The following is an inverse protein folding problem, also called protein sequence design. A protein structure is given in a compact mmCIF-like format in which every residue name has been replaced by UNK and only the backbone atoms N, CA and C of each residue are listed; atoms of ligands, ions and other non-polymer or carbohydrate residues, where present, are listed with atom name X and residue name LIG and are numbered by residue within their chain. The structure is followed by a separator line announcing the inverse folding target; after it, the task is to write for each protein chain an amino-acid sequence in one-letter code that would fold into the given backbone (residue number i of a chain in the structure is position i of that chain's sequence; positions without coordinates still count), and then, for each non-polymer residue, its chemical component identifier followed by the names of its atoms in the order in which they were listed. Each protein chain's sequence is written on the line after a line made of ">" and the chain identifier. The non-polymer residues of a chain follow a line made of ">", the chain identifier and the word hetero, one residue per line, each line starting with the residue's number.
data_IF_272189749466
#
_entry.id   IF_272189749466
#
_cell.length_a   1.000
_cell.length_b   1.000
_cell.length_c   1.000
_cell.angle_alpha   90.00
_cell.angle_beta   90.00
_cell.angle_gamma   90.00
#
_symmetry.space_group_name_H-M   'P 1'
#
loop_
_entity.id
_entity.type
_entity.pdbx_description
1 polymer ?
#
# COMPACT_ATOMS: atom_id res chain seq x y z
N UNK A 1 -8.59 26.61 33.64
CA UNK A 1 -8.09 25.96 32.12
C UNK A 1 -9.49 25.87 31.68
N UNK A 2 -10.34 25.28 31.73
CA UNK A 2 -11.31 25.28 31.65
C UNK A 2 -12.76 26.28 31.23
N UNK A 3 -12.31 27.34 32.35
CA UNK A 3 -12.89 28.60 32.60
C UNK A 3 -12.65 29.89 31.54
N UNK A 4 -11.70 29.37 31.19
CA UNK A 4 -10.91 30.39 30.17
C UNK A 4 -11.49 30.49 28.72
N UNK A 5 -11.76 32.00 28.21
CA UNK A 5 -12.24 31.83 26.87
C UNK A 5 -11.46 30.76 25.40
N UNK A 6 -12.49 30.14 24.82
CA UNK A 6 -11.79 29.19 23.54
C UNK A 6 -10.01 29.20 23.31
N UNK A 7 -9.96 30.78 23.02
CA UNK A 7 -8.85 31.24 21.60
C UNK A 7 -7.50 30.75 22.80
N UNK A 8 -7.63 31.07 24.32
CA UNK A 8 -6.49 31.32 25.59
C UNK A 8 -6.39 29.85 25.71
N UNK A 9 -7.36 29.24 25.55
CA UNK A 9 -7.00 27.63 25.52
C UNK A 9 -6.24 26.99 24.08
N UNK A 10 -6.51 27.26 22.97
CA UNK A 10 -5.98 27.12 22.14
C UNK A 10 -4.55 28.02 22.01
N UNK A 11 -4.47 28.86 22.08
CA UNK A 11 -2.75 29.50 21.99
C UNK A 11 -1.99 28.91 23.22
N UNK A 12 -2.75 28.65 24.40
CA UNK A 12 -1.93 27.93 25.13
C UNK A 12 -1.27 26.68 24.73
N UNK A 13 -2.76 25.73 23.95
CA UNK A 13 -2.23 24.76 23.69
C UNK A 13 -1.24 24.27 22.70
N UNK A 14 -1.16 25.66 21.77
CA UNK A 14 -0.27 25.78 21.09
C UNK A 14 1.20 26.35 21.37
N UNK A 15 1.51 26.73 21.92
CA UNK A 15 2.58 26.69 22.89
C UNK A 15 2.88 25.75 23.37
N UNK A 16 2.21 25.31 24.34
CA UNK A 16 2.84 23.67 25.04
C UNK A 16 3.53 22.62 24.01
N UNK A 17 2.39 22.46 22.62
CA UNK A 17 2.67 21.90 21.67
C UNK A 17 3.92 22.12 21.38
N UNK A 18 4.04 23.47 20.90
CA UNK A 18 5.93 23.98 20.59
C UNK A 18 6.82 23.45 21.55
N UNK A 19 6.57 23.43 22.50
CA UNK A 19 7.39 23.04 23.85
C UNK A 19 7.56 21.06 23.59
N UNK A 20 6.98 20.40 22.35
CA UNK A 20 6.73 19.41 22.61
C UNK A 20 5.80 18.54 23.86
N UNK A 21 5.31 19.46 24.63
CA UNK A 21 4.09 19.49 25.45
C UNK A 21 2.47 18.94 25.34
N UNK A 22 2.47 17.44 24.62
CA UNK A 22 0.94 17.21 24.12
C UNK A 22 0.16 16.95 25.34
N UNK A 23 0.63 17.07 26.68
CA UNK A 23 -0.15 16.56 27.89
C UNK A 23 -1.11 15.65 27.90
N UNK A 24 -1.95 15.21 29.04
CA UNK A 24 -2.35 14.13 28.90
C UNK A 24 -4.01 13.87 28.20
N UNK A 25 -4.25 12.67 27.89
CA UNK A 25 -5.44 12.35 27.11
C UNK A 25 -6.82 12.95 28.24
N UNK A 26 -7.12 13.41 28.20
CA UNK A 26 -9.14 13.67 29.03
C UNK A 26 -9.85 12.76 29.78
N UNK A 27 -9.32 11.29 28.97
CA UNK A 27 -10.43 10.71 29.13
C UNK A 27 -9.34 9.45 29.89
N UNK A 28 -8.29 9.06 29.30
CA UNK A 28 -7.36 7.97 29.37
C UNK A 28 -5.81 8.11 30.94
N UNK A 29 -6.11 9.66 30.98
CA UNK A 29 -4.77 10.26 31.63
C UNK A 29 -3.57 10.15 30.98
N UNK A 30 -3.44 9.54 30.56
CA UNK A 30 -2.33 8.71 29.34
C UNK A 30 -1.79 9.95 29.11
N UNK A 31 -0.02 9.75 28.90
CA UNK A 31 0.65 10.67 28.40
C UNK A 31 0.30 10.46 25.90
N UNK A 32 0.15 11.77 26.29
CA UNK A 32 -0.63 11.63 24.58
C UNK A 32 0.39 11.56 23.65
N UNK A 33 1.68 11.92 23.70
CA UNK A 33 3.02 11.78 23.22
C UNK A 33 2.79 10.81 22.89
N UNK A 34 2.87 9.76 23.94
CA UNK A 34 3.37 7.96 23.66
C UNK A 34 1.93 7.30 23.32
N UNK A 35 1.01 7.85 23.19
CA UNK A 35 -0.05 7.04 22.69
C UNK A 35 -0.17 7.63 20.71
N UNK A 36 0.62 8.97 20.55
CA UNK A 36 1.07 8.84 19.33
C UNK A 36 2.14 8.54 18.59
N UNK A 37 2.96 8.16 19.29
CA UNK A 37 3.96 7.29 18.71
C UNK A 37 3.60 5.83 18.56
N UNK A 38 3.37 5.23 19.63
CA UNK A 38 2.81 3.80 19.21
C UNK A 38 1.64 3.86 18.37
N UNK A 39 0.89 4.74 17.66
CA UNK A 39 -0.12 4.53 16.46
C UNK A 39 0.69 4.79 15.61
N UNK A 40 1.55 5.55 15.36
CA UNK A 40 2.44 5.84 14.55
C UNK A 40 3.10 4.85 13.85
N UNK A 41 4.24 4.09 15.16
CA UNK A 41 4.43 2.42 14.77
C UNK A 41 3.44 1.49 13.99
N UNK A 42 2.57 2.16 14.41
CA UNK A 42 1.46 0.38 13.69
C UNK A 42 0.92 0.86 12.21
N UNK A 43 0.94 2.38 12.19
CA UNK A 43 0.59 2.59 10.79
C UNK A 43 2.06 2.83 9.82
N UNK A 44 3.03 2.72 10.49
CA UNK A 44 4.21 2.70 9.41
C UNK A 44 4.29 1.08 9.20
N UNK A 45 4.12 -0.21 10.14
CA UNK A 45 3.88 -1.14 10.02
C UNK A 45 2.84 -1.74 8.95
N UNK A 46 1.47 -0.74 9.08
CA UNK A 46 0.81 -1.31 7.88
C UNK A 46 0.83 -0.87 6.78
N UNK A 47 1.56 0.50 6.69
CA UNK A 47 2.27 1.18 5.52
C UNK A 47 2.98 0.51 4.88
N UNK A 48 3.91 -0.21 5.19
CA UNK A 48 5.51 -1.56 4.67
C UNK A 48 5.02 -2.76 4.45
N UNK A 49 4.13 -3.01 5.40
CA UNK A 49 2.93 -4.68 4.53
C UNK A 49 2.26 -4.41 3.23
N UNK A 50 1.55 -3.11 3.67
CA UNK A 50 0.66 -2.82 1.95
C UNK A 50 1.57 -2.64 1.03
N UNK A 51 3.10 -1.95 0.95
CA UNK A 51 3.63 -1.89 -0.15
C UNK A 51 4.39 -3.35 -0.57
N UNK A 52 4.74 -3.87 0.71
CA UNK A 52 5.23 -5.44 -0.03
C UNK A 52 4.21 -5.91 -0.89
N UNK A 53 2.91 -6.09 -0.25
CA UNK A 53 2.40 -6.76 -1.03
C UNK A 53 1.77 -6.32 -2.39
N UNK A 54 1.90 -4.70 -2.24
CA UNK A 54 1.83 -4.49 -3.63
C UNK A 54 2.80 -4.63 -4.76
N UNK A 55 4.26 -4.56 -4.43
CA UNK A 55 5.01 -5.20 -4.87
C UNK A 55 5.14 -6.29 -5.53
N UNK A 56 5.44 -7.08 -4.45
CA UNK A 56 4.87 -8.68 -5.05
C UNK A 56 4.03 -9.09 -6.04
N UNK A 57 2.69 -8.16 -5.93
CA UNK A 57 1.53 -8.38 -6.63
C UNK A 57 2.01 -7.73 -8.17
N UNK A 58 2.61 -6.68 -8.30
CA UNK A 58 3.33 -5.59 -9.28
C UNK A 58 4.58 -6.98 -10.42
N UNK A 59 5.16 -7.69 -9.55
CA UNK A 59 5.91 -8.76 -9.97
C UNK A 59 4.95 -10.01 -10.79
N UNK A 60 3.92 -10.40 -10.18
CA UNK A 60 2.94 -10.83 -10.78
C UNK A 60 2.44 -10.73 -12.05
N UNK A 61 2.21 -9.17 -12.26
CA UNK A 61 1.88 -8.19 -13.48
C UNK A 61 2.49 -8.59 -14.63
N UNK A 62 3.99 -8.09 -14.04
CA UNK A 62 5.71 -8.04 -15.46
C UNK A 62 5.32 -10.10 -15.52
N UNK A 63 5.18 -10.75 -14.78
CA UNK A 63 5.67 -12.30 -15.05
C UNK A 63 4.62 -13.03 -15.95
N UNK A 64 3.06 -12.24 -15.90
CA UNK A 64 2.10 -12.52 -16.90
C UNK A 64 2.29 -12.59 -18.32
N UNK A 65 3.34 -11.24 -18.61
CA UNK A 65 3.52 -11.27 -20.28
C UNK A 65 4.43 -12.39 -20.43
N UNK A 66 5.63 -13.47 -19.53
CA UNK A 66 5.77 -14.68 -20.03
C UNK A 66 5.02 -15.86 -20.18
N UNK A 67 3.54 -16.12 -19.77
CA UNK A 67 2.75 -16.80 -19.57
C UNK A 67 1.35 -16.61 -19.77
N UNK A 68 0.84 -17.01 -20.83
CA UNK A 68 -0.70 -16.52 -21.32
C UNK A 68 -1.64 -16.82 -20.40
N UNK A 69 -1.50 -17.53 -19.52
CA UNK A 69 -2.27 -18.24 -18.56
C UNK A 69 -2.65 -17.52 -17.26
N UNK A 70 -1.22 -16.96 -16.88
CA UNK A 70 -1.17 -16.32 -15.81
C UNK A 70 -1.79 -14.55 -16.10
N UNK A 71 -1.54 -14.36 -17.85
CA UNK A 71 -2.41 -12.89 -18.01
C UNK A 71 -3.86 -12.84 -17.81
N UNK A 72 -4.35 -13.82 -18.15
CA UNK A 72 -5.79 -13.58 -18.26
C UNK A 72 -6.28 -13.76 -16.74
N UNK A 73 -5.67 -14.24 -15.78
CA UNK A 73 -5.96 -14.39 -14.35
C UNK A 73 -5.94 -13.22 -13.85
N UNK A 74 -4.59 -12.30 -14.54
CA UNK A 74 -4.45 -10.70 -13.83
C UNK A 74 -5.38 -10.33 -14.85
N UNK A 75 -6.12 -10.17 -15.33
CA UNK A 75 -7.11 -9.91 -16.54
C UNK A 75 -8.48 -9.88 -15.62
N UNK A 76 -8.63 -10.89 -15.00
CA UNK A 76 -9.86 -10.79 -14.38
C UNK A 76 -9.88 -10.51 -12.88
N UNK A 77 -8.66 -10.70 -12.60
CA UNK A 77 -8.00 -10.11 -11.07
C UNK A 77 -8.34 -8.82 -10.92
N UNK A 78 -8.09 -7.82 -11.90
CA UNK A 78 -8.10 -6.39 -12.14
C UNK A 78 -9.46 -5.96 -12.66
N UNK A 79 -10.19 -7.07 -13.34
CA UNK A 79 -11.61 -6.76 -13.57
C UNK A 79 -12.68 -6.39 -12.07
N UNK A 80 -12.22 -7.42 -11.53
CA UNK A 80 -13.38 -7.81 -9.86
C UNK A 80 -12.62 -6.35 -9.30
N UNK A 81 -11.05 -5.94 -9.44
CA UNK A 81 -10.77 -5.41 -8.20
C UNK A 81 -11.39 -3.87 -8.68
N UNK A 82 -11.29 -3.38 -10.16
CA UNK A 82 -12.21 -2.34 -10.51
C UNK A 82 -13.62 -2.26 -10.35
N UNK A 83 -14.28 -3.36 -10.08
CA UNK A 83 -15.73 -3.38 -10.27
C UNK A 83 -16.25 -3.20 -9.17
N UNK A 84 -15.47 -3.46 -7.97
CA UNK A 84 -15.81 -3.53 -6.43
C UNK A 84 -14.85 -2.02 -5.85
N UNK A 85 -16.19 -1.23 -5.68
CA UNK A 85 -16.15 -0.52 -4.86
C UNK A 85 -15.06 -0.87 -3.32
N UNK A 86 -13.83 0.14 -2.72
CA UNK A 86 -12.98 0.04 -1.75
C UNK A 86 -13.72 -0.04 -0.66
N UNK A 87 -14.82 0.33 -0.06
CA UNK A 87 -15.52 0.35 0.97
C UNK A 87 -16.36 -1.36 0.98
N UNK A 88 -16.70 -2.03 0.08
CA UNK A 88 -17.46 -2.84 -0.37
C UNK A 88 -16.19 -4.14 -0.01
N UNK A 89 -15.23 -3.97 -0.51
CA UNK A 89 -13.61 -5.00 -0.30
C UNK A 89 -13.87 -4.69 1.15
N UNK A 90 -13.43 -3.64 1.73
CA UNK A 90 -13.47 -3.84 3.18
C UNK A 90 -14.44 -4.41 4.08
N UNK A 91 -15.61 -4.28 3.92
CA UNK A 91 -16.92 -5.12 4.27
C UNK A 91 -16.61 -6.33 4.23
N UNK A 92 -15.89 -7.14 2.97
CA UNK A 92 -16.17 -8.78 2.98
C UNK A 92 -14.65 -8.81 3.56
N UNK A 93 -13.63 -8.45 3.27
CA UNK A 93 -12.73 -9.14 4.08
C UNK A 93 -12.73 -8.94 5.95
N UNK A 94 -13.51 -7.88 6.20
CA UNK A 94 -13.87 -7.87 7.74
C UNK A 94 -14.99 -9.09 8.38
N UNK A 95 -15.73 -8.94 7.40
CA UNK A 95 -16.54 -10.28 7.50
C UNK A 95 -15.85 -11.33 7.13
N UNK A 96 -14.43 -11.81 6.63
CA UNK A 96 -13.73 -12.94 6.81
C UNK A 96 -13.25 -12.90 8.01
N UNK A 97 -12.33 -11.84 8.76
CA UNK A 97 -11.81 -11.48 9.61
C UNK A 97 -12.39 -12.26 10.48
N UNK A 98 -13.97 -11.59 11.15
CA UNK A 98 -14.86 -12.00 11.80
C UNK A 98 -15.08 -13.52 11.93
N UNK A 99 -14.84 -14.11 10.84
CA UNK A 99 -15.40 -15.71 11.11
C UNK A 99 -14.18 -15.86 11.54
N UNK A 100 -12.79 -16.25 10.29
CA UNK A 100 -11.60 -17.01 10.62
C UNK A 100 -10.74 -16.49 11.02
N UNK A 101 -11.10 -15.41 12.17
CA UNK A 101 -9.73 -14.95 12.83
C UNK A 101 -10.52 -14.73 14.20
N UNK A 102 -9.87 -16.08 15.30
CA UNK A 102 -9.95 -15.38 16.91
C UNK A 102 -9.81 -13.95 17.37
N UNK A 103 -10.39 -13.40 17.74
CA UNK A 103 -9.73 -11.99 18.11
C UNK A 103 -8.96 -12.25 19.36
N UNK A 104 -7.75 -11.67 18.97
CA UNK A 104 -6.81 -11.61 19.95
C UNK A 104 -6.18 -10.00 20.10
N UNK A 105 -5.44 -9.86 21.01
CA UNK A 105 -4.80 -8.56 21.03
C UNK A 105 -3.47 -8.29 20.58
N UNK A 106 -4.29 -7.42 19.20
CA UNK A 106 -2.84 -6.92 17.97
C UNK A 106 -2.06 -5.92 18.53
N UNK A 107 -1.11 -6.51 18.64
CA UNK A 107 0.51 -5.53 19.60
C UNK A 107 1.31 -3.85 18.64
N UNK A 108 0.64 -4.21 17.21
CA UNK A 108 1.58 -3.20 16.94
C UNK A 108 3.28 -3.75 16.46
N UNK A 109 3.84 -4.42 17.03
CA UNK A 109 5.01 -4.84 16.62
C UNK A 109 5.23 -5.91 15.71
N UNK A 110 5.67 -5.85 14.91
CA UNK A 110 6.64 -7.20 13.45
C UNK A 110 6.98 -8.11 13.96
N UNK A 111 7.19 -8.32 15.63
CA UNK A 111 7.94 -9.31 15.74
C UNK A 111 7.74 -10.54 16.41
N UNK A 112 6.18 -10.67 15.92
CA UNK A 112 5.96 -12.26 15.82
C UNK A 112 5.13 -12.38 14.78
N UNK A 113 5.11 -13.25 14.19
CA UNK A 113 4.49 -14.09 12.75
C UNK A 113 3.08 -13.72 13.34
N UNK A 114 2.60 -13.62 14.16
CA UNK A 114 0.49 -13.73 14.80
C UNK A 114 0.46 -12.26 14.00
N UNK A 115 1.43 -11.42 14.93
CA UNK A 115 1.23 -10.05 14.38
C UNK A 115 1.04 -9.82 13.02
N UNK A 116 1.87 -10.44 12.14
CA UNK A 116 1.69 -10.14 10.61
C UNK A 116 0.68 -10.62 10.09
N UNK A 117 -0.26 -11.50 10.77
CA UNK A 117 -1.04 -12.35 10.31
C UNK A 117 -2.67 -11.13 10.29
N UNK A 118 -1.99 -10.54 11.55
CA UNK A 118 -3.60 -9.33 11.96
C UNK A 118 -3.40 -7.65 11.06
N UNK A 119 -2.15 -7.78 10.56
CA UNK A 119 -1.65 -6.88 9.87
C UNK A 119 -2.72 -7.05 8.27
N UNK A 120 -2.35 -8.41 8.28
CA UNK A 120 -2.97 -9.12 6.29
C UNK A 120 -4.34 -8.16 6.29
N UNK A 121 -4.93 -8.42 6.72
CA UNK A 121 -6.40 -8.16 6.36
C UNK A 121 -6.65 -6.72 5.91
N UNK A 122 -6.05 -6.01 6.68
CA UNK A 122 -6.50 -4.52 6.30
C UNK A 122 -5.26 -3.87 5.59
N UNK A 123 -4.07 -4.84 5.66
CA UNK A 123 -2.52 -4.20 4.16
C UNK A 123 -3.65 -4.87 3.07
N UNK A 124 -4.19 -5.72 2.88
CA UNK A 124 -5.12 -6.34 1.54
C UNK A 124 -5.82 -5.34 1.50
N UNK A 125 -7.00 -5.29 2.36
CA UNK A 125 -7.87 -3.62 1.78
C UNK A 125 -7.64 -2.67 1.02
N UNK A 126 -6.83 -1.94 1.83
CA UNK A 126 -5.71 -0.90 1.59
C UNK A 126 -5.05 -1.18 -0.33
N UNK A 127 -4.23 -2.47 -0.07
CA UNK A 127 -3.75 -2.49 -1.40
C UNK A 127 -4.64 -2.43 -2.91
N UNK A 128 -6.14 -2.97 -2.40
CA UNK A 128 -7.07 -3.40 -3.16
C UNK A 128 -7.02 -2.00 -4.64
N UNK A 129 -7.21 -0.46 -4.09
CA UNK A 129 -7.05 0.58 -4.95
C UNK A 129 -6.11 0.93 -5.90
N UNK A 130 -5.08 1.12 -5.14
CA UNK A 130 -3.42 0.91 -5.90
C UNK A 130 -3.16 -0.43 -7.13
N UNK A 131 -3.27 -1.57 -6.27
CA UNK A 131 -2.98 -2.54 -7.42
C UNK A 131 -3.66 -2.55 -8.38
N UNK A 132 -5.45 -2.38 -8.22
CA UNK A 132 -5.95 -1.89 -9.87
C UNK A 132 -5.30 -0.91 -10.57
N UNK A 133 -5.05 -0.23 -10.21
CA UNK A 133 -4.49 1.26 -10.72
C UNK A 133 -3.24 1.31 -11.28
N UNK A 134 -2.27 0.91 -10.48
CA UNK A 134 -1.03 0.62 -10.97
C UNK A 134 -0.58 -0.53 -12.03
N UNK A 135 -1.13 -1.58 -11.60
CA UNK A 135 -1.05 -2.86 -12.66
C UNK A 135 -1.91 -2.68 -14.07
N UNK A 136 -2.70 -1.67 -14.18
CA UNK A 136 -3.00 -1.18 -15.60
C UNK A 136 -2.10 -0.05 -16.19
N UNK A 137 -1.46 1.03 -15.28
CA UNK A 137 -0.12 1.60 -15.74
C UNK A 137 0.89 0.67 -16.23
N UNK A 138 0.80 0.21 -15.04
CA UNK A 138 2.82 -1.08 -15.43
C UNK A 138 2.22 -1.86 -16.90
N UNK A 139 0.92 -2.24 -16.96
CA UNK A 139 0.67 -2.99 -18.38
C UNK A 139 0.69 -2.69 -19.56
N UNK A 140 0.44 -1.45 -19.72
CA UNK A 140 0.33 -0.47 -20.64
C UNK A 140 1.70 0.54 -21.21
N UNK A 141 2.50 0.61 -20.50
CA UNK A 141 4.09 0.68 -20.15
C UNK A 141 4.91 -0.34 -20.73
N UNK A 142 4.44 -1.35 -19.90
CA UNK A 142 4.94 -2.52 -20.61
C UNK A 142 4.86 -3.38 -21.49
N UNK A 143 3.46 -3.04 -22.33
CA UNK A 143 2.95 -3.26 -23.61
C UNK A 143 3.96 -2.65 -24.80
N UNK A 144 3.90 -0.86 -24.30
CA UNK A 144 4.19 -0.06 -25.11
C UNK A 144 6.21 -0.71 -25.18
N UNK A 145 7.27 -0.67 -24.22
CA UNK A 145 8.38 -0.85 -23.96
C UNK A 145 8.13 -2.38 -24.58
N UNK A 146 7.79 -3.63 -24.90
CA UNK A 146 7.84 -4.75 -25.69
C UNK A 146 7.43 -4.64 -27.12
N UNK A 147 6.95 -3.27 -27.39
CA UNK A 147 6.17 -3.09 -28.57
C UNK A 147 7.36 -2.11 -29.72
N UNK A 148 8.56 -1.86 -28.83
CA UNK A 148 9.68 -0.89 -29.35
C UNK A 148 10.59 -1.57 -30.14
N UNK A 149 11.28 -0.83 -31.09
CA UNK A 149 11.79 -1.23 -31.97
C UNK A 149 13.76 -2.03 -31.12
N UNK A 150 13.85 -0.93 -30.59
CA UNK A 150 15.04 -1.43 -29.73
C UNK A 150 14.87 -3.35 -29.29
N UNK A 151 13.30 -3.94 -28.45
CA UNK A 151 13.57 -4.97 -28.36
C UNK A 151 13.11 -5.94 -29.26
N UNK A 152 12.64 -5.68 -30.19
CA UNK A 152 12.89 -6.33 -31.58
C UNK A 152 14.05 -6.42 -32.30
N UNK A 153 15.13 -5.51 -32.07
CA UNK A 153 16.26 -5.35 -32.46
C UNK A 153 17.29 -6.86 -31.60
N UNK A 154 16.67 -6.57 -29.50
CA UNK A 154 17.60 -7.63 -28.74
C UNK A 154 16.93 -9.09 -29.68
N UNK A 155 15.78 -8.99 -29.47
CA UNK A 155 15.10 -10.57 -30.10
C UNK A 155 15.73 -10.57 -31.47
N UNK A 156 15.99 -10.31 -32.44
CA UNK A 156 16.70 -10.54 -33.70
C UNK A 156 18.48 -11.17 -33.62
N UNK A 157 19.01 -10.60 -32.36
CA UNK A 157 19.94 -10.86 -31.36
C UNK A 157 19.80 -12.20 -31.21
N UNK A 158 18.93 -13.19 -30.66
CA UNK A 158 18.41 -14.14 -29.58
C UNK A 158 18.34 -14.07 -28.57
N UNK A 159 18.55 -12.95 -28.00
CA UNK A 159 17.84 -12.59 -26.41
C UNK A 159 16.65 -12.80 -26.49
N UNK A 160 16.69 -14.14 -24.89
CA UNK A 160 15.22 -14.35 -24.43
C UNK A 160 14.43 -13.99 -24.35
N UNK A 161 13.16 -14.18 -24.27
CA UNK A 161 11.77 -12.97 -23.56
C UNK A 161 12.01 -12.84 -21.70
N UNK A 162 12.81 -13.98 -21.37
CA UNK A 162 12.92 -13.75 -19.74
C UNK A 162 14.06 -12.93 -19.49
N UNK A 163 15.36 -13.01 -20.47
CA UNK A 163 16.53 -11.90 -19.94
C UNK A 163 15.83 -10.24 -20.11
N UNK A 164 14.78 -10.06 -21.55
CA UNK A 164 14.65 -8.73 -22.09
C UNK A 164 13.29 -8.37 -20.78
N UNK A 165 12.77 -9.30 -20.62
CA UNK A 165 11.63 -8.97 -19.55
C UNK A 165 12.37 -8.49 -18.04
N UNK A 166 13.28 -9.58 -17.82
CA UNK A 166 14.30 -8.90 -16.48
C UNK A 166 14.52 -7.91 -16.23
N UNK A 167 15.42 -7.35 -17.75
CA UNK A 167 16.00 -6.04 -17.70
C UNK A 167 15.39 -4.50 -17.82
N UNK A 168 13.96 -5.14 -18.32
CA UNK A 168 13.11 -3.87 -18.76
C UNK A 168 11.99 -3.75 -17.27
N UNK A 169 11.75 -4.76 -16.88
CA UNK A 169 10.94 -5.18 -15.29
C UNK A 169 10.99 -4.50 -14.14
N UNK A 170 11.86 -4.73 -13.92
CA UNK A 170 12.57 -3.97 -12.24
C UNK A 170 12.75 -2.14 -12.85
N UNK A 171 13.05 -1.36 -13.47
CA UNK A 171 12.51 -0.12 -14.05
C UNK A 171 11.63 0.17 -14.01
N UNK A 172 10.50 -0.61 -14.74
CA UNK A 172 9.15 0.06 -15.10
C UNK A 172 8.21 -0.74 -13.60
N UNK A 173 8.35 -1.39 -12.57
CA UNK A 173 7.94 -1.72 -11.33
C UNK A 173 8.28 -0.92 -10.17
N UNK A 174 9.45 -0.05 -10.47
CA UNK A 174 9.94 0.38 -9.31
C UNK A 174 9.36 1.99 -9.48
N UNK A 175 9.18 2.70 -10.40
CA UNK A 175 8.75 3.93 -10.89
C UNK A 175 7.26 4.04 -9.96
N UNK A 176 5.88 3.16 -10.43
CA UNK A 176 4.90 3.09 -9.75
C UNK A 176 4.64 2.87 -8.51
N UNK A 177 6.08 2.14 -7.98
CA UNK A 177 5.76 1.74 -6.01
C UNK A 177 6.24 3.11 -5.77
N UNK A 178 7.23 3.90 -6.24
CA UNK A 178 8.10 4.92 -5.60
C UNK A 178 6.76 6.38 -5.38
N UNK A 179 5.93 6.28 -6.92
CA UNK A 179 4.84 6.95 -6.96
C UNK A 179 4.11 6.91 -5.88
N UNK A 180 3.38 5.91 -5.17
CA UNK A 180 2.86 5.70 -4.15
C UNK A 180 2.90 6.89 -2.57
N UNK A 181 4.07 7.37 -2.70
CA UNK A 181 4.82 7.84 -1.44
C UNK A 181 5.24 9.46 -1.76
N UNK A 182 4.98 9.69 -3.48
CA UNK A 182 4.39 10.95 -3.59
C UNK A 182 3.18 11.79 -4.62
N UNK A 183 2.43 12.28 -3.61
CA UNK A 183 1.37 12.60 -4.63
C UNK A 183 1.53 13.50 -5.35
N UNK A 184 1.10 13.29 -6.40
CA UNK A 184 0.58 14.28 -7.64
C UNK A 184 2.21 15.01 -8.60
N UNK A 185 1.92 13.76 -9.67
CA UNK A 185 2.67 14.44 -11.00
C UNK A 185 2.03 13.40 -11.47
N UNK A 186 0.82 13.64 -12.28
CA UNK A 186 -0.09 13.50 -13.82
C UNK A 186 -0.44 14.84 -14.23
N UNK A 187 0.39 15.29 -15.73
CA UNK A 187 -0.22 16.34 -16.04
C UNK A 187 0.30 17.32 -16.55
N UNK A 188 1.26 16.75 -18.01
CA UNK A 188 1.78 17.79 -18.68
C UNK A 188 2.60 16.70 -19.84
#
# INVERSE_FOLDING_TARGET
>A
RLNEPLYVQFVSYLENVAMFNFGHSYVDNRNVFQEVIKRFQITLSLMGVTVIILFLYLLTVVFSFLVPGLRRCQDLIEFLMSSLPIFFSGIIVALFVVYFYPVTFFSGKLSSWSNIFYLMPPALVLSFYPMAILSKILKEEMSSVLLSSFVIAEKSWGFSDVVILYRYALKNVLIPVCHVGLPDYVGN
#
